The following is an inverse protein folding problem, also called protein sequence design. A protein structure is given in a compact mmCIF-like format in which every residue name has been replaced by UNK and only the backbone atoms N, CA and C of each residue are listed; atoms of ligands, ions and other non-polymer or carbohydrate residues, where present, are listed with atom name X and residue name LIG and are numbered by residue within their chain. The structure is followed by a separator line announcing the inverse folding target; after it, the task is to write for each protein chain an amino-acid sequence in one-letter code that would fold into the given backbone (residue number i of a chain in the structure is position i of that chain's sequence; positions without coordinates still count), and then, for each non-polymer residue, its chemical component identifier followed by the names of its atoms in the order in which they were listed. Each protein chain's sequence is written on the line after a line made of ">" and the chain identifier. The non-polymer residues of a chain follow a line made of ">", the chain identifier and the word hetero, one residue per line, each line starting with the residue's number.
data_IF_640586910696
#
_entry.id   IF_640586910696
#
_cell.length_a   1.000
_cell.length_b   1.000
_cell.length_c   1.000
_cell.angle_alpha   90.00
_cell.angle_beta   90.00
_cell.angle_gamma   90.00
#
_symmetry.space_group_name_H-M   'P 1'
#
loop_
_entity.id
_entity.type
_entity.pdbx_description
1 polymer ?
#
# COMPACT_ATOMS: atom_id res chain seq x y z
N UNK A 1 -7.76 -23.58 -7.09
CA UNK A 1 -7.76 -22.96 -5.62
C UNK A 1 -5.98 -23.07 -5.36
N UNK A 2 -5.84 -21.53 -5.56
CA UNK A 2 -4.22 -21.22 -4.82
C UNK A 2 -4.24 -21.61 -3.08
N UNK A 3 -3.09 -21.36 -2.69
CA UNK A 3 -2.57 -22.06 -1.62
C UNK A 3 -2.69 -20.01 -0.85
N UNK A 4 -3.01 -19.61 -0.78
CA UNK A 4 -3.62 -18.21 -0.45
C UNK A 4 -2.84 -18.13 1.40
N UNK A 5 -1.87 -18.26 1.29
CA UNK A 5 -0.86 -18.05 2.49
C UNK A 5 -0.43 -16.83 2.42
N UNK A 6 0.78 -16.71 3.73
CA UNK A 6 1.29 -15.06 3.50
C UNK A 6 2.85 -14.96 2.13
N UNK A 7 3.06 -16.52 1.69
CA UNK A 7 3.98 -16.70 0.86
C UNK A 7 3.57 -16.30 -0.63
N UNK A 8 2.67 -16.45 -1.05
CA UNK A 8 1.34 -16.08 -2.21
C UNK A 8 1.16 -14.82 -2.15
N UNK A 9 0.80 -14.38 -0.70
CA UNK A 9 0.40 -12.38 -1.35
C UNK A 9 2.18 -11.78 -0.99
N UNK A 10 3.23 -12.52 -0.68
CA UNK A 10 4.54 -11.59 -0.63
C UNK A 10 4.92 -12.07 -2.16
N UNK A 11 4.73 -13.01 -2.76
CA UNK A 11 4.64 -13.21 -4.21
C UNK A 11 3.84 -12.04 -5.66
N UNK A 12 3.20 -11.74 -4.96
CA UNK A 12 2.03 -10.34 -5.67
C UNK A 12 2.75 -9.11 -5.92
N UNK A 13 3.82 -9.11 -5.15
CA UNK A 13 5.07 -7.71 -5.43
C UNK A 13 5.87 -8.03 -6.06
N UNK A 14 6.19 -9.33 -5.83
CA UNK A 14 7.57 -9.82 -7.40
C UNK A 14 6.78 -9.63 -8.27
N UNK A 15 5.96 -10.53 -8.49
CA UNK A 15 4.91 -10.20 -10.00
C UNK A 15 4.96 -9.07 -10.33
N UNK A 16 4.69 -7.44 -9.39
CA UNK A 16 4.04 -6.49 -9.68
C UNK A 16 5.89 -5.55 -10.46
N UNK A 17 6.85 -6.20 -9.54
CA UNK A 17 8.11 -5.65 -10.33
C UNK A 17 8.04 -5.65 -12.27
N UNK A 18 7.61 -6.87 -12.42
CA UNK A 18 7.67 -7.56 -14.00
C UNK A 18 6.89 -6.87 -14.64
N UNK A 19 5.30 -6.91 -13.95
CA UNK A 19 4.45 -5.97 -14.51
C UNK A 19 4.36 -4.41 -14.37
N UNK A 20 4.88 -4.10 -13.42
CA UNK A 20 5.22 -2.39 -13.71
C UNK A 20 6.32 -2.55 -14.90
N UNK A 21 7.53 -2.90 -15.03
CA UNK A 21 8.21 -2.72 -15.96
C UNK A 21 7.50 -2.81 -17.62
N UNK A 22 6.67 -3.79 -17.56
CA UNK A 22 6.00 -4.03 -18.68
C UNK A 22 4.87 -3.13 -19.11
N UNK A 23 4.54 -2.43 -18.16
CA UNK A 23 3.48 -1.70 -18.50
C UNK A 23 4.08 -0.46 -18.57
N UNK A 24 5.32 0.04 -17.76
CA UNK A 24 6.32 1.20 -18.56
C UNK A 24 7.10 0.83 -19.82
N UNK A 25 6.58 -0.34 -20.82
CA UNK A 25 7.26 0.01 -22.13
C UNK A 25 5.79 -0.07 -23.16
N UNK A 26 5.33 -0.64 -22.34
CA UNK A 26 3.95 -0.82 -23.62
C UNK A 26 3.10 0.43 -23.42
N UNK A 27 2.85 1.33 -22.53
CA UNK A 27 2.55 2.40 -22.35
C UNK A 27 2.70 3.47 -21.69
N UNK A 28 3.91 3.10 -20.83
CA UNK A 28 4.83 4.35 -19.95
C UNK A 28 3.73 5.20 -18.57
N UNK A 29 2.65 4.12 -18.80
CA UNK A 29 1.53 4.76 -17.25
C UNK A 29 1.14 4.84 -15.78
N UNK A 30 2.67 3.92 -15.55
CA UNK A 30 2.84 3.26 -14.45
C UNK A 30 2.67 4.68 -13.28
N UNK A 31 2.20 5.61 -12.22
CA UNK A 31 2.27 6.23 -11.01
C UNK A 31 2.66 5.05 -9.79
N UNK A 32 3.63 5.60 -9.67
CA UNK A 32 3.90 5.53 -7.79
C UNK A 32 2.78 5.80 -6.73
N UNK A 33 2.80 4.86 -5.74
CA UNK A 33 1.46 5.89 -4.59
C UNK A 33 2.21 5.48 -3.54
N UNK A 34 1.55 6.61 -2.23
CA UNK A 34 2.02 6.82 -1.43
C UNK A 34 0.94 7.10 -0.34
N UNK A 35 0.42 5.89 0.44
CA UNK A 35 -1.37 6.82 1.25
C UNK A 35 -2.18 5.91 0.80
N UNK A 36 -3.02 6.11 1.19
CA UNK A 36 -4.87 5.96 0.68
C UNK A 36 -4.63 6.98 -0.63
N UNK A 37 -4.85 6.29 -1.48
CA UNK A 37 -5.56 7.16 -3.46
C UNK A 37 -6.86 6.23 -3.55
N UNK A 38 -7.37 7.27 -4.30
CA UNK A 38 -8.43 6.37 -4.86
C UNK A 38 -7.65 6.07 -6.46
N UNK A 39 -7.71 4.74 -6.29
CA UNK A 39 -7.06 3.82 -7.21
C UNK A 39 -8.20 3.87 -8.75
N UNK A 40 -9.18 4.15 -8.21
CA UNK A 40 -10.44 4.05 -9.65
C UNK A 40 -10.45 5.71 -10.20
N UNK A 41 -9.83 6.54 -9.90
CA UNK A 41 -9.73 7.89 -9.60
C UNK A 41 -8.53 8.27 -10.69
N UNK A 42 -7.37 7.27 -10.55
CA UNK A 42 -6.17 7.17 -10.93
C UNK A 42 -6.37 6.37 -12.49
N UNK A 43 -6.85 5.44 -12.54
CA UNK A 43 -7.28 4.39 -13.36
C UNK A 43 -8.41 5.45 -14.69
N UNK A 44 -8.77 6.35 -14.30
CA UNK A 44 -9.64 6.78 -15.16
C UNK A 44 -8.95 7.58 -16.25
N UNK A 45 -7.88 8.21 -15.61
CA UNK A 45 -6.35 8.37 -16.67
C UNK A 45 -6.11 7.72 -17.26
N UNK A 46 -6.43 6.53 -16.82
CA UNK A 46 -5.23 5.16 -18.19
C UNK A 46 -4.25 5.27 -17.20
N UNK A 47 -4.00 5.34 -15.86
CA UNK A 47 -3.15 4.88 -14.81
C UNK A 47 -2.86 3.53 -14.53
N UNK A 48 -1.90 3.05 -13.74
CA UNK A 48 -1.57 2.01 -13.40
C UNK A 48 -0.63 2.15 -11.92
N UNK A 49 -1.84 2.55 -10.80
CA UNK A 49 -1.01 3.17 -9.50
C UNK A 49 -0.68 1.82 -8.85
N UNK A 50 0.80 1.60 -8.30
CA UNK A 50 1.15 0.92 -7.63
C UNK A 50 1.94 1.37 -6.43
N UNK A 51 1.96 0.83 -5.05
CA UNK A 51 2.86 1.27 -3.57
C UNK A 51 4.13 1.36 -3.91
N UNK A 52 4.47 2.23 -3.38
CA UNK A 52 5.93 2.34 -3.40
C UNK A 52 6.29 2.49 -1.88
N UNK A 53 6.96 1.58 -1.29
CA UNK A 53 7.10 1.78 0.04
C UNK A 53 7.86 0.10 0.07
N UNK A 54 8.87 0.24 1.53
CA UNK A 54 9.30 -0.15 1.63
C UNK A 54 8.28 -1.61 2.60
N UNK A 55 8.71 -2.85 3.21
CA UNK A 55 7.65 -3.71 4.03
C UNK A 55 8.80 -4.59 4.72
N UNK A 56 9.86 -4.83 4.32
CA UNK A 56 10.92 -6.23 4.18
C UNK A 56 11.74 -5.36 5.33
N UNK A 57 11.94 -5.42 6.38
CA UNK A 57 13.10 -5.44 7.31
C UNK A 57 14.73 -5.81 7.05
N UNK A 58 14.46 -6.76 6.04
CA UNK A 58 16.13 -7.27 5.05
C UNK A 58 16.79 -5.95 4.60
N UNK A 59 15.85 -4.99 3.91
CA UNK A 59 16.16 -3.71 3.71
C UNK A 59 17.19 -3.21 4.52
N UNK A 60 17.51 -3.51 5.34
CA UNK A 60 18.85 -2.42 6.47
C UNK A 60 19.85 -2.87 6.95
N UNK A 61 19.97 -3.59 5.79
CA UNK A 61 21.21 -4.52 5.53
C UNK A 61 21.97 -3.72 4.20
N UNK A 62 21.70 -2.76 3.61
CA UNK A 62 21.43 -2.36 2.72
C UNK A 62 21.61 -0.49 2.42
N UNK A 63 21.74 -0.05 4.04
CA UNK A 63 22.13 1.37 4.00
C UNK A 63 22.00 1.93 5.89
N UNK A 64 22.67 2.72 5.93
CA UNK A 64 22.53 3.44 7.24
C UNK A 64 21.34 3.57 7.95
N UNK A 65 20.68 3.23 9.42
CA UNK A 65 19.66 3.71 9.28
C UNK A 65 19.88 5.11 10.36
N UNK A 66 19.23 6.31 10.53
CA UNK A 66 19.56 7.15 11.09
C UNK A 66 18.45 7.13 12.45
N UNK A 67 18.33 8.46 12.48
CA UNK A 67 17.37 8.56 13.93
C UNK A 67 15.83 8.81 13.27
N UNK A 68 15.35 8.61 12.13
CA UNK A 68 14.52 8.77 11.58
C UNK A 68 13.30 7.60 11.71
N UNK A 69 12.13 7.33 12.10
CA UNK A 69 11.14 6.25 12.20
C UNK A 69 11.55 5.13 10.89
N UNK A 70 10.88 4.15 11.66
CA UNK A 70 11.38 3.00 10.21
C UNK A 70 11.02 2.92 8.88
N UNK A 71 9.65 3.51 8.92
CA UNK A 71 8.92 4.01 7.74
C UNK A 71 9.57 4.49 6.93
N UNK A 72 10.59 5.55 7.32
CA UNK A 72 10.97 6.65 6.79
C UNK A 72 12.49 6.32 6.23
N UNK A 73 13.04 5.09 7.38
CA UNK A 73 14.25 4.73 7.52
C UNK A 73 14.14 3.53 6.33
N UNK A 74 13.11 2.33 6.15
CA UNK A 74 13.51 1.31 5.66
C UNK A 74 13.22 1.89 3.78
N UNK A 75 11.90 2.62 3.77
CA UNK A 75 11.27 3.46 2.50
C UNK A 75 12.67 4.14 1.55
N UNK A 76 13.03 4.91 2.60
CA UNK A 76 14.46 5.86 2.23
C UNK A 76 15.63 4.96 1.53
N UNK A 77 16.17 4.00 2.16
CA UNK A 77 16.76 2.83 1.91
C UNK A 77 16.62 2.11 1.04
N UNK A 78 15.34 1.17 0.83
CA UNK A 78 14.87 0.44 -0.36
C UNK A 78 14.99 1.77 -1.85
N UNK A 79 14.62 2.66 -2.01
CA UNK A 79 14.70 3.88 -2.92
C UNK A 79 15.84 4.67 -3.51
N UNK A 80 16.53 4.34 -2.10
CA UNK A 80 18.17 4.74 -2.27
C UNK A 80 19.02 3.80 -3.01
N UNK A 81 18.94 2.41 -2.80
CA UNK A 81 19.76 1.41 -3.42
C UNK A 81 19.46 1.26 -4.89
N UNK A 82 18.27 2.42 -5.65
CA UNK A 82 17.79 2.14 -6.92
C UNK A 82 17.13 1.08 -7.57
N UNK A 83 17.01 -0.12 -6.56
CA UNK A 83 16.31 -1.32 -7.08
C UNK A 83 14.55 -1.78 -6.64
N UNK A 84 14.35 -0.42 -7.16
CA UNK A 84 12.45 -0.56 -6.93
C UNK A 84 12.25 -0.34 -8.51
N UNK A 85 11.95 -1.26 -9.18
CA UNK A 85 11.61 -1.67 -10.12
C UNK A 85 9.93 -0.75 -10.59
N UNK A 86 9.16 -0.65 -9.48
CA UNK A 86 8.51 0.23 -9.47
C UNK A 86 8.34 2.18 -9.56
N UNK A 87 9.38 2.43 -8.68
CA UNK A 87 9.93 3.76 -8.58
C UNK A 87 10.34 3.81 -9.96
N UNK A 88 11.13 2.83 -10.51
CA UNK A 88 12.19 3.33 -12.29
C UNK A 88 10.76 3.41 -12.88
N UNK A 89 9.42 2.66 -13.33
CA UNK A 89 8.57 2.39 -13.83
C UNK A 89 7.95 3.58 -14.28
N UNK A 90 7.60 4.33 -12.60
CA UNK A 90 7.05 5.12 -12.40
C UNK A 90 6.90 6.82 -13.14
N UNK A 91 6.21 7.20 -13.55
CA UNK A 91 6.30 8.78 -14.14
C UNK A 91 6.17 9.53 -13.33
N UNK A 92 5.60 9.46 -11.73
CA UNK A 92 5.47 10.50 -10.87
C UNK A 92 5.01 9.79 -9.61
N UNK A 93 4.89 10.31 -8.63
CA UNK A 93 4.72 9.48 -7.46
C UNK A 93 3.03 10.73 -6.73
N UNK A 94 2.11 9.82 -6.88
CA UNK A 94 0.94 10.44 -5.96
C UNK A 94 1.29 10.08 -4.49
N UNK A 95 0.47 11.33 -3.42
CA UNK A 95 0.44 11.05 -2.48
C UNK A 95 -0.71 11.60 -1.87
N UNK A 96 -1.56 11.03 -0.47
CA UNK A 96 -2.19 11.62 0.70
C UNK A 96 -1.78 11.97 1.41
N UNK A 97 -2.33 12.38 2.51
CA UNK A 97 -1.89 12.52 3.51
C UNK A 97 -0.87 11.57 4.94
N UNK A 98 -0.14 12.49 3.95
CA UNK A 98 1.21 11.35 4.55
C UNK A 98 2.08 12.10 5.42
N UNK A 99 2.91 11.94 6.30
CA UNK A 99 3.46 12.27 7.31
C UNK A 99 4.19 13.51 6.46
N UNK A 100 4.65 14.73 7.45
CA UNK A 100 5.70 16.25 6.14
C UNK A 100 6.91 15.47 6.14
N UNK A 101 7.17 14.69 7.31
CA UNK A 101 8.64 14.83 6.93
C UNK A 101 8.94 13.69 6.67
N UNK A 102 7.72 12.65 6.34
CA UNK A 102 8.22 11.03 5.58
C UNK A 102 8.53 12.11 4.11
N UNK A 103 7.38 12.94 3.57
CA UNK A 103 7.51 13.56 2.33
C UNK A 103 8.91 14.29 2.04
N UNK A 104 8.90 15.11 3.15
CA UNK A 104 10.01 15.88 2.57
C UNK A 104 11.16 14.93 2.36
N UNK A 105 11.56 13.61 3.35
CA UNK A 105 12.76 12.83 3.46
C UNK A 105 12.35 11.79 2.05
N UNK A 106 11.91 11.73 1.90
CA UNK A 106 11.51 10.73 1.08
C UNK A 106 11.80 11.41 -0.98
N UNK A 107 11.00 12.45 -0.60
CA UNK A 107 10.84 13.27 -2.23
C UNK A 107 12.73 13.80 -1.95
N UNK A 108 13.69 13.78 -1.55
CA UNK A 108 14.63 13.88 -1.46
C UNK A 108 15.68 12.81 -2.55
N UNK A 109 15.32 11.47 -2.38
CA UNK A 109 16.35 10.00 -2.54
C UNK A 109 15.46 9.97 -3.73
N UNK A 110 14.95 10.55 -5.08
CA UNK A 110 14.19 10.22 -5.67
C UNK A 110 14.32 11.21 -6.86
N UNK A 111 14.31 11.53 -8.15
CA UNK A 111 13.98 12.56 -8.90
C UNK A 111 12.74 12.85 -9.74
N UNK A 112 12.09 11.26 -9.36
CA UNK A 112 10.61 11.94 -9.64
C UNK A 112 9.18 12.83 -8.66
N UNK A 113 7.80 13.52 -9.89
CA UNK A 113 7.71 14.56 -9.28
C UNK A 113 6.92 13.97 -7.84
N UNK A 114 6.68 14.88 -7.06
CA UNK A 114 6.14 14.39 -6.08
C UNK A 114 4.47 15.17 -5.64
N UNK A 115 3.12 14.48 -6.25
CA UNK A 115 2.05 15.21 -6.43
C UNK A 115 1.07 14.51 -5.46
N UNK A 116 0.39 16.31 -4.63
CA UNK A 116 -0.87 15.50 -3.84
C UNK A 116 -1.78 15.14 -4.81
N UNK A 117 -2.59 14.10 -3.91
CA UNK A 117 -3.83 13.77 -4.29
C UNK A 117 -4.73 14.80 -4.55
N UNK A 118 -5.14 15.42 -3.88
CA UNK A 118 -5.90 16.69 -4.09
C UNK A 118 -5.58 17.66 -5.39
N UNK A 119 -4.26 17.74 -5.71
CA UNK A 119 -3.55 18.66 -6.73
C UNK A 119 -3.75 17.68 -8.32
N UNK A 120 -4.13 16.43 -7.76
CA UNK A 120 -3.32 15.23 -8.99
C UNK A 120 -4.27 15.67 -10.24
N UNK A 121 -5.58 16.03 -10.94
CA UNK A 121 -6.66 15.96 -11.48
C UNK A 121 -6.09 17.64 -12.29
N UNK A 122 -5.54 18.40 -11.82
CA UNK A 122 -4.62 19.60 -12.59
C UNK A 122 -4.04 19.45 -13.07
N UNK A 123 -2.93 18.63 -12.32
CA UNK A 123 -1.06 18.19 -12.86
C UNK A 123 -1.85 17.08 -14.19
N UNK A 124 -2.92 16.11 -13.71
CA UNK A 124 -2.88 15.44 -14.82
C UNK A 124 -3.39 16.20 -16.09
N UNK A 125 -4.30 16.90 -16.06
CA UNK A 125 -4.92 17.58 -17.43
C UNK A 125 -4.01 18.08 -18.17
N UNK A 126 -3.04 18.85 -17.15
CA UNK A 126 -1.71 19.77 -17.78
C UNK A 126 -1.07 19.30 -18.38
N UNK A 127 -0.53 17.97 -17.93
CA UNK A 127 0.09 17.13 -18.59
C UNK A 127 -0.53 16.28 -19.91
N UNK A 128 -1.80 16.02 -20.41
CA UNK A 128 -2.11 15.73 -21.32
C UNK A 128 -3.00 14.42 -21.34
N UNK A 129 -3.17 14.14 -19.89
CA UNK A 129 -4.36 13.51 -19.45
C UNK A 129 -5.38 13.81 -19.75
N UNK A 130 -6.21 12.74 -20.65
CA UNK A 130 -8.17 12.81 -20.17
C UNK A 130 -8.73 11.64 -18.86
N UNK A 131 -9.95 12.18 -18.50
CA UNK A 131 -10.74 11.69 -17.34
C UNK A 131 -11.54 10.75 -18.27
N UNK A 132 -12.26 9.23 -17.80
CA UNK A 132 -12.80 9.33 -18.59
C UNK A 132 -13.80 8.58 -17.85
N UNK A 133 -15.22 8.95 -17.09
CA UNK A 133 -16.31 8.94 -16.42
C UNK A 133 -16.97 7.44 -16.42
N UNK A 134 -16.59 6.80 -17.73
CA UNK A 134 -17.24 5.44 -17.56
C UNK A 134 -16.70 4.28 -16.96
N UNK A 135 -14.48 4.73 -17.34
CA UNK A 135 -14.08 3.93 -16.62
C UNK A 135 -13.78 4.12 -15.19
N UNK A 136 -13.67 5.62 -14.63
CA UNK A 136 -13.97 5.61 -13.35
C UNK A 136 -15.06 4.80 -12.48
N UNK A 137 -16.32 5.19 -13.27
CA UNK A 137 -17.32 4.51 -12.83
C UNK A 137 -17.62 2.66 -12.31
N UNK A 138 -16.82 2.51 -13.97
CA UNK A 138 -16.52 0.76 -13.34
C UNK A 138 -15.69 0.40 -12.38
N UNK A 139 -14.35 1.00 -12.28
CA UNK A 139 -13.48 0.79 -11.75
C UNK A 139 -13.69 0.97 -10.07
N UNK A 140 -14.60 2.08 -10.06
CA UNK A 140 -14.44 2.15 -8.69
C UNK A 140 -15.88 1.24 -8.21
N UNK A 141 -17.04 0.98 -8.65
CA UNK A 141 -17.62 -0.31 -8.17
C UNK A 141 -16.79 -1.13 -7.86
N UNK A 142 -15.49 -1.56 -8.53
CA UNK A 142 -15.00 -3.06 -7.99
C UNK A 142 -14.24 -2.38 -7.15
N UNK A 143 -13.70 -1.89 -6.82
CA UNK A 143 -12.54 -1.14 -5.74
C UNK A 143 -13.80 -1.52 -4.33
N UNK A 144 -15.10 -0.75 -4.48
CA UNK A 144 -15.93 -0.43 -3.54
C UNK A 144 -16.55 -2.19 -3.11
N UNK A 145 -16.34 -2.90 -4.24
CA UNK A 145 -16.63 -4.48 -4.02
C UNK A 145 -15.01 -5.17 -3.15
N UNK A 146 -14.18 -4.67 -3.52
CA UNK A 146 -12.74 -5.29 -3.07
C UNK A 146 -12.46 -4.66 -1.78
N UNK A 147 -14.15 -3.50 -1.55
CA UNK A 147 -12.93 -2.98 0.15
C UNK A 147 -14.32 -4.15 1.24
N UNK A 148 -15.52 -3.74 0.82
CA UNK A 148 -16.61 -4.45 0.88
C UNK A 148 -16.01 -6.03 1.76
N UNK A 149 -15.45 -6.48 0.50
CA UNK A 149 -14.96 -7.86 0.92
C UNK A 149 -13.80 -8.12 1.88
N UNK A 150 -12.68 -7.21 1.85
CA UNK A 150 -11.76 -6.98 3.19
C UNK A 150 -12.62 -7.03 4.35
N UNK A 151 -13.99 -5.56 4.24
CA UNK A 151 -14.45 -5.75 5.89
C UNK A 151 -15.40 -7.05 5.91
N UNK A 152 -15.75 -7.31 5.14
CA UNK A 152 -16.05 -9.21 5.38
C UNK A 152 -15.35 -10.07 5.48
N UNK A 153 -14.11 -9.80 5.54
CA UNK A 153 -13.13 -10.90 5.62
C UNK A 153 -12.91 -10.66 7.81
N UNK A 154 -12.86 -9.36 7.73
CA UNK A 154 -12.42 -9.16 9.33
C UNK A 154 -13.52 -9.69 10.26
N UNK A 155 -14.77 -9.97 9.86
CA UNK A 155 -15.88 -10.41 10.57
C UNK A 155 -15.45 -12.33 10.45
N UNK A 156 -15.04 -12.83 9.88
CA UNK A 156 -14.61 -14.38 9.87
C UNK A 156 -13.12 -14.88 10.50
N UNK A 157 -13.07 -16.07 10.48
CA UNK A 157 -12.36 -16.60 11.68
C UNK A 157 -10.72 -16.42 11.03
N UNK A 158 -10.63 -15.79 10.13
CA UNK A 158 -9.29 -15.62 9.48
C UNK A 158 -8.49 -15.00 10.13
N UNK A 159 -7.02 -16.10 10.44
CA UNK A 159 -5.72 -15.17 11.02
C UNK A 159 -5.50 -13.74 10.66
N UNK A 160 -5.30 -12.79 11.50
CA UNK A 160 -5.37 -11.36 11.65
C UNK A 160 -4.54 -11.14 10.67
N UNK A 161 -3.07 -11.68 10.97
CA UNK A 161 -1.93 -11.52 10.45
C UNK A 161 -1.96 -11.92 8.48
N UNK A 162 -2.61 -13.08 8.25
CA UNK A 162 -3.01 -13.51 6.88
C UNK A 162 -3.58 -12.27 6.35
N UNK A 163 -4.42 -12.01 7.02
CA UNK A 163 -5.68 -10.78 6.82
C UNK A 163 -5.13 -9.25 5.80
N UNK A 164 -4.08 -8.78 7.58
CA UNK A 164 -3.31 -7.71 6.80
C UNK A 164 -1.99 -7.83 5.75
N UNK A 165 -1.64 -9.04 5.85
CA UNK A 165 -0.96 -9.39 4.55
C UNK A 165 -1.19 -9.07 2.94
N UNK A 166 -2.94 -9.63 3.54
CA UNK A 166 -3.64 -9.83 1.94
C UNK A 166 -4.05 -8.66 1.82
N UNK A 167 -4.49 -7.61 3.13
CA UNK A 167 -5.03 -5.93 2.90
C UNK A 167 -3.86 -5.39 1.68
N UNK A 168 -2.58 -5.71 2.41
CA UNK A 168 -1.55 -4.75 1.78
C UNK A 168 -0.75 -5.68 0.27
N UNK A 169 -0.77 -6.61 0.51
CA UNK A 169 0.15 -6.79 -0.79
C UNK A 169 -0.86 -7.14 -2.19
N UNK A 170 -2.30 -7.14 -1.74
CA UNK A 170 -3.59 -7.22 -3.06
C UNK A 170 -3.19 -5.87 -3.80
N UNK A 171 -2.62 -4.84 -3.02
CA UNK A 171 -2.56 -3.29 -3.92
C UNK A 171 -1.53 -3.40 -4.71
N UNK A 172 -0.83 -4.57 -4.61
CA UNK A 172 0.29 -4.96 -5.55
C UNK A 172 0.34 -5.80 -6.95
N UNK A 173 -1.43 -6.32 -7.05
CA UNK A 173 -1.94 -7.09 -8.53
C UNK A 173 -2.74 -5.63 -9.14
N UNK A 174 -2.45 -5.11 -9.92
CA UNK A 174 -2.55 -4.13 -10.98
C UNK A 174 -4.26 -4.61 -11.37
N UNK A 175 -4.67 -5.60 -11.72
CA UNK A 175 -5.74 -6.08 -12.23
C UNK A 175 -6.59 -6.31 -11.05
N UNK A 176 -8.04 -5.46 -10.85
CA UNK A 176 -8.64 -5.39 -9.73
C UNK A 176 -9.59 -6.81 -9.46
N UNK A 177 -9.91 -7.11 -11.60
CA UNK A 177 -10.61 -8.19 -11.34
C UNK A 177 -10.34 -9.69 -10.53
N UNK A 178 -8.62 -9.73 -10.56
CA UNK A 178 -8.00 -10.51 -9.75
C UNK A 178 -7.69 -10.51 -8.47
N UNK A 179 -7.89 -8.84 -8.54
CA UNK A 179 -8.03 -8.81 -6.40
C UNK A 179 -9.27 -9.48 -5.79
N UNK A 180 -10.38 -9.33 -6.84
CA UNK A 180 -11.70 -9.70 -6.00
C UNK A 180 -11.87 -11.52 -6.45
N UNK A 181 -11.33 -11.83 -6.96
CA UNK A 181 -11.33 -13.09 -7.21
C UNK A 181 -10.59 -14.05 -6.20
N UNK A 182 -9.16 -13.37 -6.18
CA UNK A 182 -8.71 -14.03 -4.98
C UNK A 182 -9.41 -13.79 -3.33
N UNK A 183 -10.12 -12.51 -3.28
CA UNK A 183 -10.95 -12.31 -2.64
C UNK A 183 -12.02 -13.51 -2.14
N UNK A 184 -12.92 -13.60 -3.60
CA UNK A 184 -13.54 -14.67 -3.45
C UNK A 184 -13.39 -15.92 -2.63
N UNK A 185 -12.03 -16.38 -3.45
CA UNK A 185 -11.43 -17.59 -2.84
C UNK A 185 -11.28 -17.82 -1.02
N UNK A 186 -10.86 -16.30 -0.54
CA UNK A 186 -10.03 -16.35 0.57
C UNK A 186 -11.98 -16.17 1.43
N UNK A 187 -12.80 -15.62 1.02
CA UNK A 187 -14.63 -15.74 2.04
C UNK A 187 -14.80 -17.24 1.34
N UNK A 188 -14.89 -17.63 0.86
CA UNK A 188 -15.20 -19.35 0.67
C UNK A 188 -14.30 -20.27 1.51
N UNK A 189 -13.25 -19.93 2.18
CA UNK A 189 -12.21 -20.92 2.71
C UNK A 189 -12.49 -20.48 4.96
N UNK A 190 -13.51 -19.09 5.24
CA UNK A 190 -13.14 -18.86 6.48
C UNK A 190 -15.08 -18.57 6.43
N UNK A 191 -14.86 -18.94 7.94
CA UNK A 191 -16.34 -19.09 8.79
C UNK A 191 -16.63 -17.65 9.12
N UNK A 192 -17.71 -16.91 8.74
CA UNK A 192 -18.15 -15.82 9.94
C UNK A 192 -18.49 -16.06 11.16
N UNK A 193 -17.62 -14.84 11.96
CA UNK A 193 -17.86 -15.08 13.27
C UNK A 193 -18.21 -13.48 13.95
N UNK A 194 -19.17 -13.71 14.96
CA UNK A 194 -19.73 -12.09 15.51
C UNK A 194 -18.91 -12.03 16.66
N UNK A 195 -17.52 -11.65 16.27
CA UNK A 195 -16.76 -11.13 17.22
C UNK A 195 -16.25 -9.91 16.62
N UNK A 196 -15.96 -8.90 17.41
CA UNK A 196 -15.42 -7.45 17.22
C UNK A 196 -14.03 -7.80 17.67
N UNK A 197 -13.01 -7.96 16.59
CA UNK A 197 -11.59 -7.75 16.78
C UNK A 197 -11.06 -6.52 17.08
N UNK A 198 -9.77 -6.79 17.93
CA UNK A 198 -9.19 -5.40 18.12
C UNK A 198 -8.79 -4.97 17.00
N UNK A 199 -8.59 -3.29 16.63
CA UNK A 199 -7.63 -3.37 15.74
C UNK A 199 -6.10 -2.46 15.80
N UNK A 200 -5.28 -2.94 15.51
CA UNK A 200 -4.34 -2.68 15.75
C UNK A 200 -3.40 -1.72 15.25
N UNK A 201 -2.82 -0.50 14.79
CA UNK A 201 -2.31 0.18 14.13
C UNK A 201 -1.01 0.34 14.34
N UNK A 202 0.11 0.30 13.43
CA UNK A 202 1.53 0.35 13.19
C UNK A 202 2.24 1.03 12.18
N UNK A 203 2.88 2.19 12.82
CA UNK A 203 3.34 2.75 12.21
C UNK A 203 4.90 2.19 11.54
N UNK A 204 5.02 1.06 11.23
CA UNK A 204 5.84 0.36 10.44
C UNK A 204 5.62 -0.79 9.52
N UNK A 205 5.66 -0.78 8.29
CA UNK A 205 5.49 -1.81 7.77
C UNK A 205 6.34 -2.79 8.34
N UNK A 206 5.20 -4.05 8.40
CA UNK A 206 4.79 -5.10 7.76
C UNK A 206 6.27 -6.17 8.59
N UNK A 207 7.38 -5.73 8.40
CA UNK A 207 8.43 -6.91 9.61
C UNK A 207 7.95 -6.71 11.18
N UNK A 208 7.16 -6.07 11.61
CA UNK A 208 6.18 -5.67 13.24
C UNK A 208 5.70 -6.52 13.24
N UNK A 209 4.76 -7.36 11.85
CA UNK A 209 4.16 -8.36 12.24
C UNK A 209 4.38 -9.64 12.49
N UNK A 210 5.55 -10.00 12.44
CA UNK A 210 6.36 -11.19 12.94
C UNK A 210 6.74 -10.97 14.32
N UNK A 211 6.53 -10.12 14.70
CA UNK A 211 7.13 -10.05 16.54
C UNK A 211 5.77 -9.43 17.37
N UNK A 212 4.54 -9.53 16.41
CA UNK A 212 2.70 -9.20 17.29
C UNK A 212 2.40 -10.27 17.25
N UNK A 213 2.15 -10.20 18.85
CA UNK A 213 1.09 -11.70 18.83
C UNK A 213 -0.01 -11.87 18.07
N UNK A 214 -0.54 -12.19 17.09
CA UNK A 214 -1.85 -11.79 16.33
C UNK A 214 -2.92 -12.22 16.87
N UNK A 215 -3.43 -13.16 17.87
CA UNK A 215 -4.02 -13.83 18.20
C UNK A 215 -5.08 -13.52 19.14
N UNK A 216 -4.31 -11.94 19.56
CA UNK A 216 -5.31 -10.58 20.34
C UNK A 216 -5.79 -9.93 19.41
N UNK A 217 -5.14 -9.73 18.69
CA UNK A 217 -5.29 -8.52 17.71
C UNK A 217 -6.00 -9.06 15.96
N UNK A 218 -7.09 -7.80 15.51
CA UNK A 218 -7.72 -8.65 14.29
C UNK A 218 -7.25 -7.72 13.07
N UNK A 219 -6.50 -6.24 13.43
CA UNK A 219 -6.27 -5.85 11.88
C UNK A 219 -5.29 -4.79 12.17
N UNK A 220 -4.16 -5.02 11.34
CA UNK A 220 -2.84 -4.52 11.53
C UNK A 220 -2.80 -3.60 10.06
N UNK A 221 -2.84 -1.75 10.88
CA UNK A 221 -2.69 -1.19 9.85
C UNK A 221 -1.50 -0.35 9.48
N UNK A 222 -0.32 -0.12 8.98
CA UNK A 222 0.67 0.78 8.36
C UNK A 222 -0.04 2.00 8.75
N UNK A 223 0.38 2.85 9.88
CA UNK A 223 -0.02 4.03 9.61
C UNK A 223 1.03 5.16 9.35
N UNK A 224 1.49 5.49 8.15
CA UNK A 224 2.11 6.13 7.44
C UNK A 224 0.83 7.66 6.97
N UNK A 225 0.11 7.54 7.60
CA UNK A 225 -1.14 9.16 7.67
C UNK A 225 -0.18 9.70 8.46
N UNK A 226 -0.54 10.87 8.05
CA UNK A 226 -0.09 12.62 9.10
C UNK A 226 -1.26 12.39 9.90
N UNK A 227 -2.82 12.21 9.89
CA UNK A 227 -3.86 12.47 10.48
C UNK A 227 -4.11 11.57 11.57
N UNK A 228 -3.26 10.24 12.11
CA UNK A 228 -2.62 10.03 12.98
C UNK A 228 -2.24 10.49 13.88
N UNK A 229 -2.55 10.98 14.84
CA UNK A 229 -2.14 12.04 15.92
C UNK A 229 -0.79 12.43 16.55
N UNK A 230 -0.32 13.08 16.06
CA UNK A 230 1.04 14.01 15.48
C UNK A 230 1.83 13.32 17.21
N UNK A 231 1.07 13.27 17.98
CA UNK A 231 1.62 13.64 19.51
C UNK A 231 2.41 11.73 19.83
N UNK A 232 1.83 10.74 19.24
CA UNK A 232 1.88 9.52 19.30
C UNK A 232 2.48 9.00 17.61
N UNK A 233 3.04 9.93 17.20
CA UNK A 233 3.66 9.50 16.02
C UNK A 233 5.22 8.66 16.23
N UNK A 234 5.89 8.31 16.19
CA UNK A 234 7.44 7.56 15.88
C UNK A 234 8.01 8.76 15.87
N UNK A 235 7.99 10.07 15.09
CA UNK A 235 8.49 11.23 15.31
C UNK A 235 8.91 11.60 16.74
N UNK A 236 8.09 11.73 17.19
CA UNK A 236 8.23 12.32 18.47
C UNK A 236 9.13 11.28 19.74
N UNK A 237 9.20 9.88 19.34
CA UNK A 237 9.61 8.70 19.94
C UNK A 237 10.63 7.51 19.41
N UNK A 238 11.00 8.12 18.14
CA UNK A 238 11.78 7.20 17.33
C UNK A 238 11.63 5.57 17.54
N UNK A 239 10.34 5.36 17.72
CA UNK A 239 9.86 4.16 17.84
C UNK A 239 8.48 3.38 17.46
N UNK A 240 8.37 2.41 17.41
CA UNK A 240 7.19 1.87 16.81
C UNK A 240 5.96 2.12 17.76
N UNK A 241 4.84 2.72 17.55
CA UNK A 241 4.05 3.12 18.51
C UNK A 241 3.14 1.99 18.09
N UNK A 242 1.97 1.62 18.71
CA UNK A 242 0.72 0.18 18.47
C UNK A 242 -0.24 1.15 19.15
N UNK A 243 -1.31 1.40 18.18
CA UNK A 243 -2.49 2.27 19.21
C UNK A 243 -3.73 1.06 19.10
N UNK A 244 -3.98 0.74 20.03
CA UNK A 244 -5.16 0.26 20.08
C UNK A 244 -6.10 0.62 20.22
N UNK A 245 -7.14 0.98 19.17
CA UNK A 245 -8.68 1.65 18.97
C UNK A 245 -9.85 1.10 19.64
#
# INVERSE_FOLDING_TARGET
>A
MHNLNIDFFKELRREAYVKAIGAKLATDNVVGTFGEVDEAFLRAFSLVPYPIVSVDGFIYQYGEVNADCDAINSTRIYLETGKCPILFSSKFIVHTNLCPIFVEKISKVTDKEFVRFEDVSEFLEKNGFSFDDEIYNEKKKLCDTIDEKLQFLEKTNIDSRLLSYAKFYLSYEPELEKRNDILNEMINEYEFIDNERKIVRALCPYGILDGIDAENYSVIESAMDSDYAPDKCAFCNKKYIKYEV
#
